data_IF_504387309798
#
_entry.id   IF_504387309798
#
_cell.length_a   1.000
_cell.length_b   1.000
_cell.length_c   1.000
_cell.angle_alpha   90.00
_cell.angle_beta   90.00
_cell.angle_gamma   90.00
#
_symmetry.space_group_name_H-M   'P 1'
#
loop_
_entity.id
_entity.type
_entity.pdbx_description
1 polymer ?
#
# COMPACT_ATOMS: atom_id res chain seq x y z
N UNK A 1 9.57 10.55 2.72
CA UNK A 1 9.02 10.43 1.38
C UNK A 1 7.44 10.11 1.31
N UNK A 2 6.80 11.40 0.42
CA UNK A 2 5.34 11.32 0.00
C UNK A 2 6.11 10.81 -1.65
N UNK A 3 5.88 9.81 -2.09
CA UNK A 3 6.03 9.27 -3.41
C UNK A 3 4.39 9.40 -4.25
N UNK A 4 4.55 9.48 -5.52
CA UNK A 4 3.41 9.14 -6.60
C UNK A 4 4.09 7.32 -6.58
N UNK A 5 2.78 6.93 -6.82
CA UNK A 5 2.91 5.34 -7.04
C UNK A 5 1.66 5.43 -8.09
N UNK A 6 1.80 4.30 -9.14
CA UNK A 6 0.73 4.25 -10.09
C UNK A 6 0.31 2.93 -9.02
N UNK A 7 -1.16 3.47 -9.19
CA UNK A 7 -1.82 2.16 -8.55
C UNK A 7 -3.08 1.58 -9.70
N UNK A 8 -3.17 0.27 -9.82
CA UNK A 8 -4.20 -0.60 -11.00
C UNK A 8 -5.66 -0.36 -10.18
N UNK A 9 -6.76 0.09 -10.28
CA UNK A 9 -7.71 -0.26 -9.67
C UNK A 9 -8.24 -1.59 -9.96
N UNK A 10 -8.66 -2.23 -9.13
CA UNK A 10 -8.84 -4.16 -9.29
C UNK A 10 -10.20 -3.97 -10.36
N UNK A 11 -10.65 -4.43 -11.01
CA UNK A 11 -11.35 -4.50 -12.19
C UNK A 11 -12.91 -4.55 -11.25
N UNK A 12 -13.96 -3.85 -11.33
CA UNK A 12 -15.07 -3.95 -11.19
C UNK A 12 -15.99 -5.05 -12.02
N UNK A 13 -17.04 -5.18 -12.03
CA UNK A 13 -17.74 -6.50 -12.94
C UNK A 13 -17.66 -6.27 -14.31
N UNK A 14 -16.99 -5.19 -14.72
CA UNK A 14 -16.99 -4.41 -16.18
C UNK A 14 -15.40 -4.54 -16.97
N UNK A 15 -14.89 -5.41 -16.06
CA UNK A 15 -13.79 -6.41 -16.57
C UNK A 15 -12.36 -4.96 -16.99
N UNK A 16 -12.40 -3.62 -17.15
CA UNK A 16 -11.38 -2.52 -17.63
C UNK A 16 -10.42 -2.02 -16.28
N UNK A 17 -9.28 -2.39 -16.30
CA UNK A 17 -8.36 -2.16 -15.40
C UNK A 17 -7.77 -0.65 -15.96
N UNK A 18 -7.51 0.20 -15.16
CA UNK A 18 -7.56 1.75 -15.26
C UNK A 18 -6.23 1.75 -14.34
N UNK A 19 -4.72 2.31 -14.87
CA UNK A 19 -3.91 3.02 -14.11
C UNK A 19 -3.44 4.42 -13.58
N UNK A 20 -4.01 4.54 -12.27
CA UNK A 20 -4.24 5.27 -11.73
C UNK A 20 -2.95 6.25 -11.16
N UNK A 21 -2.34 6.91 -10.73
CA UNK A 21 -1.73 7.65 -10.05
C UNK A 21 -2.07 8.21 -8.57
N UNK A 22 -1.14 7.48 -7.41
CA UNK A 22 -1.79 7.74 -6.37
C UNK A 22 -0.50 8.00 -4.98
N UNK A 23 -1.03 8.64 -3.93
CA UNK A 23 -0.25 8.30 -2.59
C UNK A 23 -0.21 7.36 -2.17
N UNK A 24 0.97 7.15 -1.49
CA UNK A 24 1.34 5.71 -1.03
C UNK A 24 0.86 5.83 0.54
N UNK A 25 -0.12 5.41 1.40
CA UNK A 25 -0.20 5.75 2.46
C UNK A 25 -2.15 6.20 2.39
N UNK A 26 -2.96 5.41 3.06
CA UNK A 26 -4.19 5.80 3.12
C UNK A 26 -4.71 7.18 3.45
N UNK A 27 -3.98 7.44 4.63
CA UNK A 27 -4.07 8.80 5.43
C UNK A 27 -3.25 9.65 5.30
N UNK A 28 -3.13 10.40 4.27
CA UNK A 28 -2.10 11.60 4.46
C UNK A 28 -1.90 12.51 5.45
N UNK A 29 -0.84 12.92 5.94
CA UNK A 29 -0.01 13.46 7.42
C UNK A 29 -1.00 14.65 7.78
N UNK A 30 -1.40 15.47 6.49
CA UNK A 30 -2.11 16.66 6.63
C UNK A 30 -3.45 16.53 7.03
N UNK A 31 -3.82 15.24 6.60
CA UNK A 31 -5.55 15.29 7.01
C UNK A 31 -5.71 14.45 8.49
N UNK A 32 -4.55 14.44 9.34
CA UNK A 32 -5.13 13.72 10.84
C UNK A 32 -5.05 14.93 11.69
N UNK A 33 -6.13 15.02 11.74
CA UNK A 33 -6.73 16.20 13.20
C UNK A 33 -5.92 16.40 14.42
N UNK A 34 -5.82 17.76 14.77
CA UNK A 34 -4.42 17.60 15.73
C UNK A 34 -4.82 17.10 17.40
N UNK A 35 -3.85 16.62 17.71
CA UNK A 35 -4.08 16.05 18.79
C UNK A 35 -4.23 14.33 18.55
N UNK A 36 -4.49 13.87 17.36
CA UNK A 36 -4.28 12.51 17.21
C UNK A 36 -2.84 12.12 16.38
N UNK A 37 -2.65 11.03 17.51
CA UNK A 37 -1.34 10.49 17.34
C UNK A 37 -1.32 9.99 15.57
N UNK A 38 0.08 10.58 14.08
CA UNK A 38 -0.07 9.86 13.14
C UNK A 38 0.39 8.60 13.23
N UNK A 39 -0.45 7.52 12.83
CA UNK A 39 0.09 6.90 12.06
C UNK A 39 0.71 5.71 11.10
N UNK A 40 1.59 5.38 10.36
CA UNK A 40 2.06 4.87 9.22
C UNK A 40 1.42 4.26 8.53
N UNK A 41 0.16 4.26 7.85
CA UNK A 41 -0.56 4.03 6.79
C UNK A 41 -0.60 3.53 5.21
N UNK A 42 1.25 3.43 5.11
CA UNK A 42 1.52 2.41 4.31
C UNK A 42 1.15 1.10 4.10
N UNK A 43 0.96 0.50 4.93
CA UNK A 43 0.91 -1.13 5.57
C UNK A 43 -0.36 -1.50 5.85
N UNK A 44 -0.91 -2.51 5.87
CA UNK A 44 -2.31 -2.64 6.44
C UNK A 44 -1.94 -4.42 6.41
N UNK A 45 -2.45 -4.75 7.70
CA UNK A 45 -1.83 -6.31 8.13
C UNK A 45 -3.60 -6.79 7.73
N UNK A 46 -3.60 -8.18 7.21
CA UNK A 46 -4.46 -8.74 6.57
C UNK A 46 -5.90 -9.19 7.22
N UNK A 47 -5.32 -9.77 9.08
CA UNK A 47 -5.86 -9.96 9.84
C UNK A 47 -6.74 -8.93 10.41
N UNK A 48 -6.56 -7.23 10.14
CA UNK A 48 -6.99 -6.22 10.75
C UNK A 48 -7.50 -4.97 9.97
N UNK A 49 -7.08 -5.47 8.39
CA UNK A 49 -7.66 -4.30 7.20
C UNK A 49 -9.29 -4.12 7.66
N UNK A 50 -10.37 -5.28 7.79
CA UNK A 50 -11.82 -5.07 7.75
C UNK A 50 -12.01 -3.92 8.92
N UNK A 51 -11.34 -3.80 10.31
CA UNK A 51 -11.58 -3.48 11.47
C UNK A 51 -11.14 -1.81 11.97
N UNK A 52 -10.13 -1.70 11.24
CA UNK A 52 -8.92 -0.60 11.81
C UNK A 52 -9.41 0.57 11.08
N UNK A 53 -10.07 1.68 11.69
CA UNK A 53 -10.70 2.96 10.88
C UNK A 53 -9.77 3.23 9.77
N UNK A 54 -8.92 3.38 9.94
CA UNK A 54 -8.04 4.03 8.68
C UNK A 54 -8.01 3.02 7.22
N UNK A 55 -8.88 1.65 7.29
CA UNK A 55 -8.43 0.76 6.05
C UNK A 55 -9.96 0.70 6.36
N UNK A 56 -10.38 0.06 7.16
CA UNK A 56 -12.44 -0.36 6.69
C UNK A 56 -13.38 -0.07 5.82
N UNK A 57 -13.53 1.38 6.04
CA UNK A 57 -13.78 1.85 5.01
C UNK A 57 -13.41 1.32 3.47
N UNK A 58 -12.52 1.68 3.05
CA UNK A 58 -11.73 1.12 1.91
C UNK A 58 -12.13 -0.24 1.87
N UNK A 59 -11.62 -1.26 2.69
CA UNK A 59 -12.18 -2.89 2.32
C UNK A 59 -13.48 -3.08 2.62
N UNK A 60 -14.30 -2.48 3.26
CA UNK A 60 -15.85 -2.92 3.12
C UNK A 60 -16.63 -2.63 1.58
N UNK A 61 -15.82 -1.24 1.05
CA UNK A 61 -16.39 -0.94 -0.22
C UNK A 61 -16.19 -1.10 -1.43
N UNK A 62 -14.96 -2.69 -1.00
CA UNK A 62 -14.01 -3.20 -2.28
C UNK A 62 -13.37 -2.25 -3.20
N UNK A 63 -12.96 -1.66 -2.26
CA UNK A 63 -11.67 -0.11 -2.99
C UNK A 63 -10.50 -0.95 -3.16
N UNK A 64 -10.21 -1.88 -3.58
CA UNK A 64 -9.14 -2.79 -3.87
C UNK A 64 -8.63 -2.08 -5.14
N UNK A 65 -7.19 -2.28 -5.07
CA UNK A 65 -6.13 -2.06 -6.46
C UNK A 65 -4.63 -3.34 -6.19
N UNK A 66 -4.27 -3.31 -7.18
CA UNK A 66 -2.90 -3.98 -7.25
C UNK A 66 -2.29 -2.20 -7.86
N UNK A 67 -0.82 -2.64 -6.65
CA UNK A 67 0.07 -1.48 -7.16
C UNK A 67 1.25 -2.56 -8.12
N UNK A 68 1.68 -1.90 -9.43
CA UNK A 68 2.78 -2.86 -9.92
C UNK A 68 4.11 -2.35 -9.41
N UNK A 69 5.00 -3.58 -8.84
CA UNK A 69 6.68 -3.17 -8.73
C UNK A 69 7.34 -4.00 -9.58
N UNK A 70 8.76 -4.36 -9.98
CA UNK A 70 9.65 -4.59 -10.13
C UNK A 70 10.45 -5.20 -8.91
N UNK A 71 10.52 -4.73 -7.62
CA UNK A 71 11.14 -5.05 -6.47
C UNK A 71 10.58 -4.03 -5.41
N UNK A 72 10.57 -4.82 -4.01
CA UNK A 72 10.92 -4.06 -3.52
C UNK A 72 12.06 -4.36 -2.22
N UNK A 73 11.53 -3.38 -0.82
CA UNK A 73 13.27 -3.52 -0.17
C UNK A 73 13.10 -3.89 1.45
N UNK A 74 13.52 -4.81 2.18
CA UNK A 74 13.28 -5.09 3.33
C UNK A 74 14.65 -4.76 3.86
N UNK A 75 14.98 -4.50 5.62
CA UNK A 75 16.28 -4.51 6.07
C UNK A 75 16.27 -6.24 6.69
N UNK A 76 17.41 -6.40 6.43
CA UNK A 76 18.05 -7.76 7.05
C UNK A 76 18.97 -6.91 8.28
N UNK A 77 18.28 -7.74 9.22
CA UNK A 77 19.50 -8.06 10.64
C UNK A 77 20.17 -8.34 10.99
N UNK A 78 20.73 -9.94 10.65
CA UNK A 78 21.25 -10.67 10.81
C UNK A 78 23.06 -9.99 11.18
N UNK A 79 23.04 -9.27 10.45
CA UNK A 79 24.72 -8.18 10.67
C UNK A 79 24.46 -7.63 12.49
N UNK A 80 23.34 -7.85 12.83
CA UNK A 80 22.61 -6.85 14.01
C UNK A 80 22.72 -5.20 13.90
N UNK A 81 22.73 -4.67 12.17
CA UNK A 81 22.70 -3.58 11.48
C UNK A 81 21.76 -3.50 10.52
N UNK A 82 20.50 -2.54 10.20
CA UNK A 82 19.67 -2.74 9.10
C UNK A 82 20.26 -2.62 7.75
N UNK A 83 20.74 -3.86 7.12
CA UNK A 83 21.74 -3.87 6.20
C UNK A 83 20.03 -3.96 4.71
N UNK A 84 20.00 -3.17 3.61
CA UNK A 84 19.14 -3.16 2.76
C UNK A 84 18.85 -4.30 1.62
N UNK A 85 17.78 -5.08 1.57
CA UNK A 85 18.04 -6.02 0.89
C UNK A 85 16.87 -5.53 -0.12
N UNK A 86 17.32 -6.20 -1.68
CA UNK A 86 16.06 -5.87 -2.84
C UNK A 86 15.69 -7.65 -2.61
N UNK A 87 14.06 -7.54 -2.65
CA UNK A 87 13.82 -8.85 -3.02
C UNK A 87 12.61 -8.02 -4.61
N UNK A 88 12.47 -9.52 -5.09
CA UNK A 88 11.66 -9.46 -6.52
C UNK A 88 12.01 -10.80 -7.10
N UNK A 89 11.16 -11.03 -8.24
CA UNK A 89 10.76 -12.33 -9.01
C UNK A 89 11.57 -12.24 -9.99
N UNK A 90 13.11 -12.19 -10.48
CA UNK A 90 13.76 -12.88 -11.69
C UNK A 90 13.97 -11.35 -12.61
N UNK A 91 13.69 -10.13 -12.04
CA UNK A 91 13.04 -8.65 -12.57
C UNK A 91 12.17 -8.76 -13.95
N UNK A 92 10.81 -9.79 -13.50
CA UNK A 92 9.93 -9.56 -13.56
C UNK A 92 9.02 -8.47 -13.07
N UNK A 93 7.87 -8.06 -13.51
CA UNK A 93 6.76 -7.30 -13.06
C UNK A 93 5.93 -8.04 -12.60
N UNK A 94 5.69 -7.58 -10.91
CA UNK A 94 4.92 -8.09 -9.95
C UNK A 94 3.50 -7.33 -9.27
N UNK A 95 2.63 -7.69 -8.34
CA UNK A 95 1.87 -6.85 -7.94
C UNK A 95 1.52 -7.02 -6.05
N UNK A 96 1.42 -6.09 -5.57
CA UNK A 96 0.97 -6.10 -4.11
C UNK A 96 -0.72 -5.62 -4.27
N UNK A 97 -0.96 -6.30 -3.62
CA UNK A 97 -2.67 -5.84 -3.04
C UNK A 97 -2.42 -4.84 -2.18
N UNK A 98 -3.37 -3.66 -2.34
CA UNK A 98 -3.47 -2.44 -1.83
C UNK A 98 -4.86 -2.16 -1.57
N UNK A 99 -5.30 -0.88 -1.21
CA UNK A 99 -6.25 -0.33 -0.84
C UNK A 99 -6.33 1.06 -1.72
N UNK A 100 -7.15 1.34 -2.12
CA UNK A 100 -7.50 2.71 -2.95
C UNK A 100 -8.58 3.44 -2.29
N UNK A 101 -8.23 4.60 -1.88
CA UNK A 101 -9.24 5.89 -1.06
C UNK A 101 -9.75 7.18 -2.39
#
# INVERSE_FOLDING_TARGET
MEGLWRAHRAPGAGGQREGLVASYGMVPRKRIPPGVRPFDTKNGRAETVGRLRSFSGAWTKSQLCLMPMTTFYEPNYESGKPVRWRIGADESMFAVAGLLR
#
